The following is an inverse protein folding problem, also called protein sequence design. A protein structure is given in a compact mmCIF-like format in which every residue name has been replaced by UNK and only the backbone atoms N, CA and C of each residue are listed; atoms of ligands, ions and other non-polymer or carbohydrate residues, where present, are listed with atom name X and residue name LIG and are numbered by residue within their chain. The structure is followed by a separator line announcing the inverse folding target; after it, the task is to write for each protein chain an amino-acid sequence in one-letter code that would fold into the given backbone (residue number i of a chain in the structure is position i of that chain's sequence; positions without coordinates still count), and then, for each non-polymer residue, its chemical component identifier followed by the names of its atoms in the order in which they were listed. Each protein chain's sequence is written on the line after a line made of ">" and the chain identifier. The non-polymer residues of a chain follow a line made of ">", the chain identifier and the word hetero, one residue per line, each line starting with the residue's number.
data_IF_694836632018
#
_entry.id   IF_694836632018
#
_cell.length_a   1.000
_cell.length_b   1.000
_cell.length_c   1.000
_cell.angle_alpha   90.00
_cell.angle_beta   90.00
_cell.angle_gamma   90.00
#
_symmetry.space_group_name_H-M   'P 1'
#
loop_
_entity.id
_entity.type
_entity.pdbx_description
1 polymer ?
#
# COMPACT_ATOMS: atom_id res chain seq x y z
N UNK A 1 -6.58 -1.59 10.21
CA UNK A 1 -6.30 -1.25 8.83
C UNK A 1 -4.82 -0.53 8.55
N UNK A 2 -4.31 0.75 9.44
CA UNK A 2 -3.12 1.26 9.54
C UNK A 2 -1.81 0.46 10.29
N UNK A 3 -2.26 -0.74 10.74
CA UNK A 3 -0.86 -1.42 11.68
C UNK A 3 -0.39 -2.47 10.66
N UNK A 4 -1.25 -2.87 9.45
CA UNK A 4 -1.32 -4.06 8.61
C UNK A 4 -0.21 -3.10 7.60
N UNK A 5 -0.56 -2.18 7.03
CA UNK A 5 -0.42 -1.22 6.36
C UNK A 5 1.44 -1.03 6.45
N UNK A 6 1.47 -0.30 7.60
CA UNK A 6 2.72 0.10 7.73
C UNK A 6 3.90 -0.89 8.17
N UNK A 7 3.45 -2.27 8.60
CA UNK A 7 4.27 -3.51 8.78
C UNK A 7 4.78 -4.01 7.54
N UNK A 8 3.96 -4.18 6.55
CA UNK A 8 3.61 -4.17 5.23
C UNK A 8 5.06 -3.57 4.11
N UNK A 9 4.11 -2.12 4.24
CA UNK A 9 5.60 -1.21 3.56
C UNK A 9 7.16 -1.20 4.18
N UNK A 10 7.24 -1.73 5.49
CA UNK A 10 8.21 -1.80 5.99
C UNK A 10 8.84 -2.64 5.55
N UNK A 11 8.38 -3.95 5.24
CA UNK A 11 8.46 -5.46 5.00
C UNK A 11 9.39 -5.56 3.38
N UNK A 12 8.24 -4.97 2.73
CA UNK A 12 7.94 -5.34 1.50
C UNK A 12 9.37 -4.20 0.20
N UNK A 13 9.47 -2.74 0.77
CA UNK A 13 10.00 -1.95 0.39
C UNK A 13 10.88 -1.54 1.14
N UNK A 14 10.78 -1.23 2.12
CA UNK A 14 11.78 -0.25 3.17
C UNK A 14 13.10 -1.18 3.62
N UNK A 15 12.79 -2.36 4.03
CA UNK A 15 13.59 -3.36 4.73
C UNK A 15 15.12 -3.62 3.90
N UNK A 16 15.01 -3.20 2.80
CA UNK A 16 16.29 -3.85 1.93
C UNK A 16 16.39 -2.63 0.71
N UNK A 17 15.73 -1.71 1.00
CA UNK A 17 16.17 -0.41 0.23
C UNK A 17 16.81 0.91 0.86
N UNK A 18 18.36 1.38 0.63
CA UNK A 18 18.66 2.79 1.03
C UNK A 18 18.66 3.77 0.46
N UNK A 19 17.72 4.98 0.36
CA UNK A 19 17.34 5.55 -0.23
C UNK A 19 18.46 7.21 -0.01
N UNK A 20 18.87 7.36 -1.30
CA UNK A 20 19.68 8.71 -1.07
C UNK A 20 19.20 9.88 -0.92
N UNK A 21 18.24 10.19 -1.21
CA UNK A 21 17.21 11.08 -0.51
C UNK A 21 16.30 11.26 -0.35
N UNK A 22 15.21 12.10 0.74
CA UNK A 22 14.12 11.98 1.41
C UNK A 22 13.04 11.78 0.10
N UNK A 23 13.24 12.74 -1.19
CA UNK A 23 12.22 12.58 -1.70
C UNK A 23 11.80 11.22 -3.09
N UNK A 24 13.39 11.11 -3.13
CA UNK A 24 13.49 9.52 -3.99
C UNK A 24 12.61 8.25 -2.59
N UNK A 25 13.01 8.67 -1.46
CA UNK A 25 12.09 7.60 -0.23
C UNK A 25 10.86 7.77 -0.29
N UNK A 26 10.41 9.44 -1.09
CA UNK A 26 8.85 9.76 -0.81
C UNK A 26 8.59 8.98 -2.30
N UNK A 27 8.60 9.42 -3.51
CA UNK A 27 8.31 8.91 -5.08
C UNK A 27 7.94 7.70 -4.57
N UNK A 28 9.34 6.57 -3.79
CA UNK A 28 8.89 4.93 -4.24
C UNK A 28 7.41 4.76 -3.07
N UNK A 29 7.54 5.66 -1.83
CA UNK A 29 6.58 5.02 -0.86
C UNK A 29 5.25 5.54 -2.03
N UNK A 30 4.87 6.38 -2.44
CA UNK A 30 3.48 7.00 -2.89
C UNK A 30 3.23 6.28 -4.57
N UNK A 31 4.19 5.82 -4.93
CA UNK A 31 4.44 4.99 -6.30
C UNK A 31 3.80 3.47 -5.70
N UNK A 32 4.53 3.13 -4.66
CA UNK A 32 3.53 1.99 -3.99
C UNK A 32 2.28 2.18 -3.51
N UNK A 33 1.52 2.73 -2.63
CA UNK A 33 0.94 3.20 -2.35
C UNK A 33 -0.46 3.11 -3.61
N UNK A 34 0.17 4.25 -4.31
CA UNK A 34 -0.79 4.26 -5.64
C UNK A 34 -1.72 3.11 -6.56
N UNK A 35 0.13 2.58 -7.01
CA UNK A 35 0.07 1.86 -8.34
C UNK A 35 -0.05 0.50 -7.39
N UNK A 36 0.19 0.01 -6.53
CA UNK A 36 0.18 -1.34 -5.89
C UNK A 36 -0.90 -2.09 -4.80
N UNK A 37 -0.41 -1.06 -4.01
CA UNK A 37 -1.16 -1.12 -2.38
C UNK A 37 -2.77 -0.70 -2.77
N UNK A 38 -3.04 0.13 -2.86
CA UNK A 38 -4.55 0.57 -3.46
C UNK A 38 -5.71 -0.04 -3.87
N UNK A 39 -4.67 -0.49 -4.94
CA UNK A 39 -5.70 -1.03 -6.49
C UNK A 39 -5.48 -2.54 -6.74
N UNK A 40 -4.01 -3.10 -5.98
CA UNK A 40 -3.86 -4.45 -6.61
C UNK A 40 -4.03 -6.00 -5.16
N UNK A 41 -3.84 -4.58 -3.98
CA UNK A 41 -3.64 -5.88 -2.56
C UNK A 41 -4.89 -5.80 -1.76
N UNK A 42 -4.73 -7.26 -2.11
CA UNK A 42 -6.22 -7.97 -1.20
C UNK A 42 -6.44 -8.34 0.14
N UNK A 43 -7.11 -8.07 0.75
CA UNK A 43 -7.19 -7.81 1.76
C UNK A 43 -8.59 -8.87 2.84
N UNK A 44 -8.29 -9.93 3.23
CA UNK A 44 -9.17 -10.54 3.74
C UNK A 44 -10.23 -10.37 4.93
N UNK A 45 -9.92 -9.15 5.53
CA UNK A 45 -10.50 -8.29 5.88
C UNK A 45 -11.73 -7.58 5.19
N UNK A 46 -11.35 -7.49 3.62
CA UNK A 46 -12.09 -6.33 2.67
C UNK A 46 -13.07 -7.51 2.01
N UNK A 47 -12.73 -8.88 2.39
CA UNK A 47 -13.84 -10.15 1.80
C UNK A 47 -13.06 -10.29 0.33
N UNK A 48 -11.64 -10.26 0.73
CA UNK A 48 -10.26 -10.18 -0.70
C UNK A 48 -10.50 -9.57 -1.86
N UNK A 49 -11.13 -8.36 -1.69
CA UNK A 49 -11.32 -6.90 -2.28
C UNK A 49 -10.09 -6.16 -1.97
N UNK A 50 -9.83 -5.39 -3.17
CA UNK A 50 -8.57 -4.21 -2.82
C UNK A 50 -9.53 -3.14 -2.22
N UNK A 51 -8.48 -2.18 -1.69
CA UNK A 51 -9.25 -1.43 -0.96
C UNK A 51 -10.18 -0.54 -1.78
N UNK A 52 -9.43 -0.54 -3.05
CA UNK A 52 -10.28 0.88 -4.29
C UNK A 52 -11.70 0.05 -4.80
N UNK A 53 -11.52 -1.13 -4.76
CA UNK A 53 -12.86 -2.18 -5.12
C UNK A 53 -13.60 -2.20 -3.27
N UNK A 54 -13.25 -2.42 -2.91
CA UNK A 54 -13.72 -2.29 -1.33
C UNK A 54 -14.78 -1.25 -1.29
N UNK A 55 -13.82 0.44 -1.18
CA UNK A 55 -14.42 1.34 -1.23
C UNK A 55 -15.86 1.51 -2.47
N UNK A 56 -15.47 1.49 -3.90
CA UNK A 56 -15.86 1.63 -4.63
C UNK A 56 -17.86 0.63 -4.31
N UNK A 57 -17.85 -0.52 -4.01
CA UNK A 57 -18.91 -1.68 -3.74
C UNK A 57 -19.56 -0.96 -2.05
N UNK A 58 -18.65 -0.41 -1.63
CA UNK A 58 -19.27 0.37 0.05
C UNK A 58 -20.18 2.06 -0.84
N UNK A 59 -19.52 2.40 -1.71
CA UNK A 59 -20.45 3.96 -2.04
C UNK A 59 -21.77 3.63 -3.12
N UNK A 60 -21.82 2.22 -3.23
CA UNK A 60 -23.41 1.72 -3.81
C UNK A 60 -24.44 1.96 -3.53
#
# INVERSE_FOLDING_TARGET
>A
MAESFFHLLKRERIRWQTYLTRDAARQDVFDYIEMFYNPTRKHTNNGMLSPVDYETTQRK
#
